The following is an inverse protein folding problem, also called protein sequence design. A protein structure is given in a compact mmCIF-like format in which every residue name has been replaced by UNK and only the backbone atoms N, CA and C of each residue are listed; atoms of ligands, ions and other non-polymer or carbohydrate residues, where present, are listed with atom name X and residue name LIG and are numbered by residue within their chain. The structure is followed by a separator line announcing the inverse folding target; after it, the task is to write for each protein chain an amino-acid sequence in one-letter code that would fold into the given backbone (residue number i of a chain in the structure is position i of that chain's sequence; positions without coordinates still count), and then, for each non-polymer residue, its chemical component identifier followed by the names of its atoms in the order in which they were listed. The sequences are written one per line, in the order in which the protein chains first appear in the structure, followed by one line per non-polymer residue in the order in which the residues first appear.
data_IF_478079813720
#
_entry.id   IF_478079813720
#
_cell.length_a   1.000
_cell.length_b   1.000
_cell.length_c   1.000
_cell.angle_alpha   90.00
_cell.angle_beta   90.00
_cell.angle_gamma   90.00
#
_symmetry.space_group_name_H-M   'P 1'
#
loop_
_entity.id
_entity.type
_entity.pdbx_description
1 polymer ?
#
# COMPACT_ATOMS: atom_id res chain seq x y z
N UNK A 1 11.01 19.72 1.18
CA UNK A 1 9.64 19.23 0.22
C UNK A 1 10.19 18.50 -0.71
N UNK A 2 10.47 19.02 -2.05
CA UNK A 2 10.85 18.50 -3.69
C UNK A 2 11.62 17.46 -3.60
N UNK A 3 12.91 17.58 -2.50
CA UNK A 3 13.60 16.26 -2.82
C UNK A 3 13.05 15.00 -2.60
N UNK A 4 11.76 14.88 -1.74
CA UNK A 4 11.28 13.30 -1.11
C UNK A 4 10.42 12.75 -2.77
N UNK A 5 9.13 13.96 -2.53
CA UNK A 5 8.62 13.85 -3.69
C UNK A 5 8.92 13.29 -5.37
N UNK A 6 10.33 14.05 -5.52
CA UNK A 6 11.21 13.75 -6.54
C UNK A 6 12.05 11.88 -6.50
N UNK A 7 11.85 11.69 -5.01
CA UNK A 7 12.99 10.62 -5.28
C UNK A 7 11.64 9.29 -5.12
N UNK A 8 10.66 9.39 -5.03
CA UNK A 8 9.38 8.58 -4.69
C UNK A 8 8.91 8.65 -6.25
N UNK A 9 8.99 9.89 -6.89
CA UNK A 9 8.36 9.23 -8.66
C UNK A 9 9.14 9.36 -9.42
N UNK A 10 11.02 9.39 -8.73
CA UNK A 10 11.82 9.21 -10.39
C UNK A 10 12.24 7.76 -10.20
N UNK A 11 11.86 7.08 -9.13
CA UNK A 11 12.46 5.37 -9.21
C UNK A 11 11.77 4.46 -9.03
N UNK A 12 11.50 3.56 -9.85
CA UNK A 12 11.66 2.26 -9.59
C UNK A 12 12.30 0.86 -8.71
N UNK A 13 12.34 1.82 -7.05
CA UNK A 13 12.89 0.94 -6.08
C UNK A 13 12.36 0.91 -4.65
N UNK A 14 12.66 0.53 -3.93
CA UNK A 14 12.13 0.78 -2.09
C UNK A 14 12.65 1.92 -1.73
N UNK A 15 11.78 2.73 -0.97
CA UNK A 15 11.39 4.49 -0.79
C UNK A 15 11.45 3.95 1.01
N UNK A 16 11.97 4.64 1.67
CA UNK A 16 11.52 4.90 3.01
C UNK A 16 11.45 6.47 2.86
N UNK A 17 10.40 7.17 3.42
CA UNK A 17 10.05 8.63 3.05
C UNK A 17 10.03 9.16 4.62
N UNK A 18 10.72 9.91 5.75
CA UNK A 18 10.81 10.16 7.19
C UNK A 18 10.59 11.66 6.93
N UNK A 19 9.29 12.27 6.69
CA UNK A 19 8.76 13.55 6.93
C UNK A 19 7.55 13.91 7.20
N UNK A 20 7.48 15.46 8.19
CA UNK A 20 6.47 15.66 9.06
C UNK A 20 5.34 15.82 8.22
N UNK A 21 4.22 15.53 8.75
CA UNK A 21 2.68 15.70 8.19
C UNK A 21 2.76 16.94 7.26
N UNK A 22 1.73 17.59 6.47
CA UNK A 22 1.77 18.04 5.40
C UNK A 22 2.82 18.75 4.34
N UNK A 23 3.78 17.97 4.38
CA UNK A 23 4.53 17.91 3.20
C UNK A 23 4.84 17.12 2.10
N UNK A 24 3.64 16.70 1.88
CA UNK A 24 2.99 15.93 0.65
C UNK A 24 3.65 15.10 -0.01
N UNK A 25 4.31 13.88 1.12
CA UNK A 25 4.81 12.63 0.78
C UNK A 25 3.53 11.52 0.10
N UNK A 26 2.47 11.73 0.97
CA UNK A 26 1.42 11.02 0.25
C UNK A 26 1.21 11.51 -1.17
N UNK A 27 1.00 12.72 -1.87
CA UNK A 27 1.13 12.92 -2.88
C UNK A 27 1.60 12.49 -3.89
N UNK A 28 3.51 12.26 -3.77
CA UNK A 28 3.91 11.83 -4.43
C UNK A 28 4.22 10.78 -4.14
N UNK A 29 3.83 9.41 -3.32
CA UNK A 29 3.69 7.84 -3.35
C UNK A 29 2.15 7.27 -4.34
N UNK A 30 1.30 8.23 -3.98
CA UNK A 30 0.22 8.49 -5.19
C UNK A 30 0.32 8.65 -6.58
N UNK A 31 1.29 9.62 -7.28
CA UNK A 31 1.36 9.26 -8.37
C UNK A 31 2.30 8.45 -8.66
N UNK A 32 3.37 7.98 -8.14
CA UNK A 32 4.07 7.22 -8.49
C UNK A 32 3.90 6.21 -8.35
N UNK A 33 2.95 5.57 -7.87
CA UNK A 33 2.07 4.06 -7.73
C UNK A 33 1.82 4.64 -9.49
N UNK A 34 0.40 5.56 -9.38
CA UNK A 34 -0.31 5.55 -10.32
C UNK A 34 0.82 5.85 -11.85
N UNK A 35 1.60 6.18 -11.73
CA UNK A 35 2.60 6.64 -13.08
C UNK A 35 2.96 5.22 -13.70
N UNK A 36 3.57 4.36 -12.43
CA UNK A 36 4.28 3.00 -12.95
C UNK A 36 3.04 1.71 -12.32
N UNK A 37 1.86 1.88 -11.99
CA UNK A 37 0.63 1.01 -12.38
C UNK A 37 0.55 0.53 -13.97
N UNK A 38 0.80 -0.59 -13.77
CA UNK A 38 0.52 -1.65 -15.04
C UNK A 38 -0.57 -2.66 -14.98
N UNK A 39 -1.91 -2.08 -15.32
CA UNK A 39 -3.14 -2.71 -14.76
C UNK A 39 -3.38 -4.13 -15.61
N UNK A 40 -3.47 -5.22 -15.03
CA UNK A 40 -3.89 -6.30 -15.63
C UNK A 40 -5.57 -6.70 -15.14
N UNK A 41 -6.43 -7.10 -16.15
CA UNK A 41 -7.55 -7.32 -15.70
C UNK A 41 -7.88 -8.44 -14.79
N UNK A 42 -8.61 -8.22 -13.83
CA UNK A 42 -8.98 -8.97 -12.70
C UNK A 42 -8.22 -9.25 -11.20
N UNK A 43 -6.81 -8.44 -11.35
CA UNK A 43 -5.51 -8.64 -10.84
C UNK A 43 -5.52 -7.29 -10.19
N UNK A 44 -5.18 -7.69 -8.92
CA UNK A 44 -4.74 -6.28 -7.97
C UNK A 44 -2.85 -6.34 -8.30
N UNK A 45 -2.93 -5.27 -9.20
CA UNK A 45 -1.75 -4.80 -9.30
C UNK A 45 -0.68 -4.10 -8.01
N UNK A 46 -1.82 -3.14 -7.48
CA UNK A 46 -1.04 -2.02 -5.99
C UNK A 46 -1.56 -2.92 -4.99
N UNK A 47 -0.98 -2.46 -3.93
CA UNK A 47 -1.19 -2.32 -2.28
C UNK A 47 -1.17 -1.27 -1.83
N UNK A 48 -2.32 -0.77 -1.01
CA UNK A 48 -1.97 0.86 0.14
C UNK A 48 -2.49 0.09 1.12
N UNK A 49 -1.52 0.06 2.07
CA UNK A 49 -1.96 -0.01 3.70
C UNK A 49 -2.01 1.46 4.33
N UNK A 50 -2.88 1.31 5.37
CA UNK A 50 -3.25 2.71 6.49
C UNK A 50 -3.17 2.18 7.49
N UNK A 51 -3.29 3.03 8.64
CA UNK A 51 -3.10 2.51 10.06
C UNK A 51 -4.74 2.43 10.89
N UNK A 52 -5.78 3.05 9.64
CA UNK A 52 -7.23 3.12 10.31
C UNK A 52 -8.44 3.13 8.88
N UNK A 53 -9.21 2.56 8.75
CA UNK A 53 -10.49 2.99 8.11
C UNK A 53 -10.34 4.47 7.65
N UNK A 54 -10.70 5.76 8.31
CA UNK A 54 -10.75 6.56 8.00
C UNK A 54 -10.06 7.51 7.07
N UNK A 55 -8.56 6.57 7.60
CA UNK A 55 -7.35 7.08 6.69
C UNK A 55 -7.00 6.37 5.14
N UNK A 56 -7.09 4.98 5.43
CA UNK A 56 -7.70 4.30 4.27
C UNK A 56 -8.92 4.67 3.11
N UNK A 57 -9.97 5.59 3.69
CA UNK A 57 -11.13 5.84 2.60
C UNK A 57 -10.31 7.40 2.50
N UNK A 58 -9.86 8.04 3.37
CA UNK A 58 -9.43 9.42 2.45
C UNK A 58 -7.93 9.27 1.74
N UNK A 59 -7.01 8.55 1.62
CA UNK A 59 -5.88 8.08 0.50
C UNK A 59 -6.59 7.23 -0.76
N UNK A 60 -7.71 6.61 -0.88
CA UNK A 60 -8.67 6.17 -1.76
C UNK A 60 -9.39 7.18 -2.46
N UNK A 61 -9.90 8.12 -1.86
CA UNK A 61 -10.08 10.25 -2.30
C UNK A 61 -9.05 9.91 -2.85
N UNK A 62 -7.59 10.59 -2.62
CA UNK A 62 -6.45 11.01 -2.89
C UNK A 62 -6.33 10.19 -4.20
N UNK A 63 -6.21 9.18 -4.36
CA UNK A 63 -6.06 8.54 -5.44
C UNK A 63 -6.85 8.56 -6.70
N UNK A 64 -7.72 8.21 -6.51
CA UNK A 64 -9.41 8.55 -7.49
C UNK A 64 -9.00 9.84 -7.62
N UNK A 65 -8.43 10.82 -7.11
CA UNK A 65 -8.12 12.16 -7.59
C UNK A 65 -7.32 12.29 -8.70
N UNK A 66 -6.46 11.76 -8.48
CA UNK A 66 -4.84 11.99 -9.15
C UNK A 66 -5.22 10.97 -10.45
N UNK A 67 -6.06 9.36 -10.30
CA UNK A 67 -6.19 8.88 -11.29
C UNK A 67 -6.89 9.33 -12.18
N UNK A 68 -7.78 10.37 -12.04
CA UNK A 68 -8.87 10.87 -13.10
C UNK A 68 -8.20 11.76 -13.96
N UNK A 69 -7.19 11.85 -13.28
CA UNK A 69 -6.35 12.59 -14.54
C UNK A 69 -5.10 12.00 -15.20
N UNK A 70 -4.17 11.16 -14.58
CA UNK A 70 -3.53 10.27 -14.78
C UNK A 70 -3.78 8.87 -15.49
N UNK A 71 -5.00 7.99 -14.86
CA UNK A 71 -4.97 7.15 -15.36
C UNK A 71 -6.99 6.67 -15.23
N UNK A 72 -7.24 7.29 -15.89
CA UNK A 72 -8.90 7.34 -15.95
C UNK A 72 -10.01 5.73 -15.57
N UNK A 73 -9.07 4.82 -16.13
CA UNK A 73 -9.58 3.28 -16.34
C UNK A 73 -9.34 2.89 -15.36
N UNK A 74 -8.32 2.97 -14.34
CA UNK A 74 -8.22 2.67 -13.13
C UNK A 74 -8.86 2.46 -11.88
N UNK A 75 -9.40 1.16 -11.50
CA UNK A 75 -9.99 0.63 -10.71
C UNK A 75 -9.37 0.17 -9.40
N UNK A 76 -10.30 1.21 -8.06
CA UNK A 76 -9.25 0.76 -6.84
C UNK A 76 -10.99 0.89 -5.96
N UNK A 77 -10.29 0.48 -4.73
CA UNK A 77 -11.01 -0.43 -3.55
C UNK A 77 -11.00 -0.20 -2.49
N UNK A 78 -11.42 0.43 -1.63
CA UNK A 78 -11.18 0.25 0.17
C UNK A 78 -11.89 -0.61 1.10
N UNK A 79 -10.79 -1.58 1.33
CA UNK A 79 -11.26 -2.41 2.29
C UNK A 79 -11.50 -2.49 3.98
N UNK A 80 -11.56 -2.30 4.94
CA UNK A 80 -11.61 -1.96 6.10
C UNK A 80 -12.19 -3.38 6.98
N UNK A 81 -12.29 -2.98 8.43
CA UNK A 81 -12.75 -3.85 8.81
C UNK A 81 -14.25 -3.37 9.15
N UNK A 82 -14.66 -2.22 8.84
CA UNK A 82 -16.28 -2.64 8.43
C UNK A 82 -17.16 -3.22 7.40
N UNK A 83 -16.66 -3.47 6.60
CA UNK A 83 -16.92 -3.93 5.22
C UNK A 83 -17.95 -5.24 5.57
N UNK A 84 -18.79 -5.49 4.76
CA UNK A 84 -19.26 -6.96 5.11
C UNK A 84 -18.25 -7.74 4.02
N UNK A 85 -17.71 -9.25 4.59
CA UNK A 85 -17.04 -10.68 4.10
C UNK A 85 -17.57 -10.97 3.03
N UNK A 86 -19.28 -11.38 2.92
CA UNK A 86 -19.77 -11.31 1.18
C UNK A 86 -19.61 -10.50 0.52
N UNK A 87 -19.83 -8.99 0.72
CA UNK A 87 -19.67 -7.85 0.14
C UNK A 87 -18.32 -7.95 -0.75
N UNK A 88 -17.28 -7.78 -0.16
CA UNK A 88 -15.70 -7.68 -0.32
C UNK A 88 -15.24 -8.73 -1.36
N UNK A 89 -15.96 -10.00 -0.68
CA UNK A 89 -15.73 -11.27 -1.54
C UNK A 89 -16.24 -11.30 -3.04
N UNK A 90 -17.42 -10.80 -2.85
CA UNK A 90 -18.29 -10.64 -4.41
C UNK A 90 -17.38 -9.74 -5.36
N UNK A 91 -17.13 -8.76 -4.33
CA UNK A 91 -16.58 -7.06 -5.07
C UNK A 91 -15.05 -7.93 -5.66
N UNK A 92 -14.69 -8.41 -4.93
CA UNK A 92 -12.93 -8.91 -5.45
C UNK A 92 -12.86 -10.26 -6.10
N UNK A 93 -14.63 -10.84 -6.47
CA UNK A 93 -14.06 -12.02 -7.12
C UNK A 93 -14.77 -11.77 -8.65
N UNK A 94 -15.60 -10.66 -8.75
CA UNK A 94 -16.21 -10.11 -9.95
C UNK A 94 -15.85 -9.29 -10.58
N UNK A 95 -15.28 -8.21 -9.60
CA UNK A 95 -14.68 -6.86 -10.51
C UNK A 95 -13.64 -6.57 -9.61
N UNK A 96 -12.76 -7.58 -9.16
CA UNK A 96 -11.33 -6.66 -8.59
C UNK A 96 -10.33 -5.79 -9.05
N UNK A 97 -10.63 -4.86 -7.84
CA UNK A 97 -9.60 -3.71 -8.25
C UNK A 97 -8.15 -3.95 -9.08
N UNK A 98 -7.83 -2.63 -9.93
CA UNK A 98 -6.22 -2.69 -10.38
C UNK A 98 -5.52 -2.50 -8.58
N UNK A 99 -6.52 -1.50 -7.42
CA UNK A 99 -5.34 -0.62 -6.49
C UNK A 99 -6.28 -1.45 -5.01
N UNK A 100 -5.55 -2.49 -4.34
CA UNK A 100 -6.20 -2.30 -2.85
C UNK A 100 -6.04 -1.28 -2.07
N UNK A 101 -6.71 -0.57 -1.41
CA UNK A 101 -6.76 0.48 -0.10
C UNK A 101 -6.83 -1.05 1.08
N UNK A 102 -6.02 -0.26 2.38
CA UNK A 102 -6.94 -1.19 3.11
C UNK A 102 -6.04 -0.90 4.53
N UNK A 103 -7.03 -1.87 5.72
CA UNK A 103 -6.14 -1.73 7.12
C UNK A 103 -5.36 -3.35 7.30
N UNK A 104 -4.21 -3.04 8.23
CA UNK A 104 -3.54 -4.04 7.77
C UNK A 104 -4.54 -5.64 8.66
N UNK A 105 -5.39 -5.66 9.38
CA UNK A 105 -6.29 -6.29 9.78
C UNK A 105 -7.21 -6.75 9.21
N UNK A 106 -7.84 -5.91 8.30
CA UNK A 106 -8.74 -6.33 6.94
C UNK A 106 -8.22 -7.13 5.88
N UNK A 107 -6.93 -6.67 5.27
CA UNK A 107 -5.50 -6.89 4.61
C UNK A 107 -5.98 -8.54 5.06
N UNK A 108 -4.77 -8.77 6.40
CA UNK A 108 -4.63 -10.15 6.77
C UNK A 108 -5.74 -11.03 6.53
N UNK A 109 -7.13 -10.64 7.05
CA UNK A 109 -8.72 -11.22 6.92
C UNK A 109 -9.03 -11.56 5.31
N UNK A 110 -8.79 -10.70 4.08
CA UNK A 110 -9.08 -10.98 3.25
C UNK A 110 -8.19 -12.25 2.56
N UNK A 111 -6.76 -12.12 2.69
CA UNK A 111 -5.48 -13.07 2.05
C UNK A 111 -5.65 -14.28 2.96
N UNK A 112 -5.72 -14.57 3.87
CA UNK A 112 -5.75 -15.76 5.18
C UNK A 112 -7.32 -16.20 4.29
N UNK A 113 -8.13 -16.24 4.10
CA UNK A 113 -9.50 -16.66 3.53
C UNK A 113 -9.10 -16.87 2.03
N UNK A 114 -7.79 -16.63 1.68
CA UNK A 114 -8.02 -16.63 -0.35
C UNK A 114 -9.32 -15.59 -0.87
N UNK A 115 -9.73 -14.66 -0.14
CA UNK A 115 -10.35 -14.20 -1.15
C UNK A 115 -9.50 -13.31 -2.13
N UNK A 116 -8.60 -12.27 -1.11
CA UNK A 116 -7.69 -11.10 -2.47
C UNK A 116 -6.58 -12.48 -2.59
N UNK A 117 -6.33 -12.56 -3.91
CA UNK A 117 -4.93 -12.98 -4.26
C UNK A 117 -4.08 -11.57 -4.36
N UNK A 118 -2.65 -11.87 -3.81
CA UNK A 118 -1.54 -10.80 -3.79
C UNK A 118 -0.31 -10.79 -4.78
N UNK A 119 -0.56 -12.18 -5.21
CA UNK A 119 1.05 -12.80 -5.88
C UNK A 119 0.92 -11.54 -7.13
N UNK A 120 0.07 -10.70 -8.04
CA UNK A 120 0.21 -10.11 -8.67
C UNK A 120 0.77 -8.55 -8.29
N UNK A 121 1.03 -8.33 -7.47
CA UNK A 121 1.33 -6.84 -6.60
C UNK A 121 2.79 -6.91 -7.17
N UNK A 122 2.55 -5.67 -7.15
CA UNK A 122 4.51 -5.16 -8.11
C UNK A 122 4.84 -4.22 -7.28
N UNK A 123 3.58 -3.01 -6.79
CA UNK A 123 3.69 -2.22 -5.67
C UNK A 123 3.18 -2.26 -3.88
N UNK A 124 3.82 -1.97 -2.96
CA UNK A 124 2.96 -1.38 -1.72
C UNK A 124 2.86 -0.55 -1.19
N UNK A 125 2.59 0.29 -1.08
CA UNK A 125 2.35 1.64 -0.14
C UNK A 125 2.16 1.44 1.66
N UNK A 126 3.16 2.24 2.43
CA UNK A 126 2.56 2.06 3.60
C UNK A 126 2.45 2.77 4.27
N UNK A 127 1.50 3.59 4.65
CA UNK A 127 1.11 5.17 4.85
C UNK A 127 0.88 5.08 6.56
N UNK A 128 1.52 5.91 7.34
CA UNK A 128 1.66 6.76 8.80
C UNK A 128 2.41 4.84 9.20
N UNK A 129 3.49 4.53 8.90
CA UNK A 129 4.16 3.83 9.69
C UNK A 129 4.75 3.47 10.53
N UNK A 130 4.36 5.00 11.22
CA UNK A 130 5.18 5.34 12.90
C UNK A 130 4.03 3.98 13.46
N UNK A 131 2.55 3.77 13.34
CA UNK A 131 1.47 3.36 13.43
C UNK A 131 1.56 1.50 13.00
N UNK A 132 1.58 1.76 11.95
CA UNK A 132 1.53 0.26 10.81
C UNK A 132 2.20 -0.59 11.52
N UNK A 133 3.45 -0.76 11.28
CA UNK A 133 4.23 -1.39 11.97
C UNK A 133 5.80 -1.56 12.77
N UNK A 134 5.42 -0.64 13.65
CA UNK A 134 5.46 -0.53 15.38
C UNK A 134 4.44 -1.55 15.93
N UNK A 135 3.42 -1.67 15.77
CA UNK A 135 2.74 -2.65 15.96
C UNK A 135 3.04 -4.51 15.39
N UNK A 136 3.55 -4.75 16.36
CA UNK A 136 4.08 -6.42 15.80
C UNK A 136 3.50 -7.36 15.26
N UNK A 137 2.16 -7.40 15.41
CA UNK A 137 0.98 -8.81 14.80
C UNK A 137 1.34 -7.61 13.07
N UNK A 138 0.39 -6.80 13.04
CA UNK A 138 0.65 -6.13 11.74
C UNK A 138 2.19 -6.46 11.14
N UNK A 139 3.56 -6.08 11.72
CA UNK A 139 4.75 -6.43 10.81
C UNK A 139 5.17 -7.55 10.60
N UNK A 140 4.61 -8.31 11.60
CA UNK A 140 4.83 -10.21 11.15
C UNK A 140 4.14 -10.15 10.21
N UNK A 141 2.51 -10.33 10.14
CA UNK A 141 1.68 -10.15 8.77
C UNK A 141 2.32 -9.51 7.39
N UNK A 142 2.75 -8.28 7.71
CA UNK A 142 2.92 -7.73 6.56
C UNK A 142 4.13 -8.70 6.04
N UNK A 143 5.06 -8.96 6.33
CA UNK A 143 6.33 -9.15 6.56
C UNK A 143 6.24 -10.89 5.74
N UNK A 144 5.41 -11.66 6.56
CA UNK A 144 5.31 -13.10 5.73
C UNK A 144 4.45 -13.20 4.38
N UNK A 145 3.36 -11.73 4.85
CA UNK A 145 2.88 -12.12 3.29
C UNK A 145 3.77 -11.46 2.28
N UNK A 146 4.71 -10.40 2.32
CA UNK A 146 5.46 -9.44 1.27
C UNK A 146 6.64 -11.00 1.11
N UNK A 147 7.32 -11.56 2.11
CA UNK A 147 7.74 -12.40 1.53
C UNK A 147 7.87 -13.80 1.09
N UNK A 148 6.38 -14.31 1.03
CA UNK A 148 5.65 -15.05 0.14
C UNK A 148 5.06 -14.59 -1.38
N UNK A 149 4.87 -12.99 -1.68
CA UNK A 149 4.81 -12.60 -3.14
C UNK A 149 5.84 -13.06 -3.88
N UNK A 150 5.60 -13.76 -5.57
CA UNK A 150 6.48 -14.02 -6.06
C UNK A 150 6.56 -12.77 -6.83
N UNK A 151 6.25 -11.99 -7.30
CA UNK A 151 6.60 -10.65 -7.46
C UNK A 151 7.54 -9.48 -6.80
N UNK A 152 7.89 -9.98 -5.98
CA UNK A 152 8.66 -9.31 -4.82
C UNK A 152 8.35 -7.63 -4.98
N UNK A 153 7.32 -7.37 -4.46
CA UNK A 153 6.48 -5.69 -4.73
C UNK A 153 8.07 -5.00 -4.42
N UNK A 154 7.86 -3.68 -5.19
CA UNK A 154 8.87 -2.34 -4.73
C UNK A 154 7.67 -1.63 -4.05
N UNK A 155 8.13 -1.29 -2.92
CA UNK A 155 7.69 -0.73 -1.39
C UNK A 155 8.14 0.66 -1.43
N UNK A 156 7.23 1.62 -0.87
CA UNK A 156 7.07 2.75 -0.95
C UNK A 156 6.49 2.72 0.81
N UNK A 157 7.43 3.33 1.63
CA UNK A 157 7.28 3.49 2.97
C UNK A 157 7.00 4.66 3.87
N UNK A 158 6.01 5.38 4.19
CA UNK A 158 5.54 6.63 4.51
C UNK A 158 5.69 6.84 5.82
N UNK A 159 6.60 7.66 6.40
CA UNK A 159 6.36 7.90 8.06
C UNK A 159 6.22 9.56 8.48
N UNK A 160 5.86 9.79 9.59
CA UNK A 160 5.62 11.10 9.90
C UNK A 160 6.88 11.04 11.37
N UNK A 161 6.98 10.59 11.52
CA UNK A 161 8.28 10.17 12.76
C UNK A 161 9.98 9.72 11.91
N UNK A 162 10.84 10.95 11.93
CA UNK A 162 12.43 10.33 11.47
C UNK A 162 12.86 9.75 12.53
N UNK A 163 12.88 8.94 12.95
CA UNK A 163 13.42 8.03 13.97
C UNK A 163 14.27 7.09 13.46
N UNK A 164 15.42 6.77 14.07
CA UNK A 164 16.38 5.53 13.33
C UNK A 164 15.54 4.48 13.63
N UNK A 165 14.88 4.27 14.84
CA UNK A 165 13.63 3.09 15.04
C UNK A 165 13.08 2.64 13.66
N UNK A 166 12.14 3.54 13.49
CA UNK A 166 11.25 3.23 12.05
C UNK A 166 11.83 3.13 10.81
N UNK A 167 13.06 4.10 10.36
CA UNK A 167 14.02 3.09 9.78
C UNK A 167 14.35 1.67 9.48
N UNK A 168 14.83 1.59 11.22
CA UNK A 168 15.48 -0.18 10.86
C UNK A 168 14.15 -1.24 11.08
N UNK A 169 12.84 -0.77 11.61
CA UNK A 169 11.92 -1.49 11.43
C UNK A 169 11.03 -2.16 10.11
N UNK A 170 11.42 -0.96 9.45
CA UNK A 170 10.83 -0.42 7.84
C UNK A 170 11.82 -1.22 6.84
N UNK A 171 13.13 -1.22 7.06
CA UNK A 171 14.21 -1.89 6.51
C UNK A 171 13.67 -3.36 6.50
N UNK A 172 13.07 -4.34 7.93
CA UNK A 172 12.93 -5.51 7.88
C UNK A 172 11.93 -6.16 7.15
N UNK A 173 10.45 -5.47 6.70
CA UNK A 173 9.58 -5.49 6.05
C UNK A 173 10.39 -5.72 4.67
N UNK A 174 10.65 -4.77 4.45
CA UNK A 174 11.33 -4.79 2.69
C UNK A 174 12.07 -6.67 1.91
N UNK A 175 11.20 -7.32 1.29
CA UNK A 175 12.00 -8.71 0.77
C UNK A 175 13.28 -8.50 0.00
N UNK A 176 14.06 -9.65 0.41
CA UNK A 176 15.34 -9.65 0.01
C UNK A 176 16.58 -8.64 0.85
N UNK A 177 16.01 -8.03 2.13
CA UNK A 177 17.33 -7.20 2.72
C UNK A 177 17.41 -8.75 3.55
N UNK A 178 18.31 -9.60 3.72
CA UNK A 178 18.98 -9.67 4.89
C UNK A 178 19.80 -9.26 5.93
N UNK A 179 19.32 -9.27 7.03
CA UNK A 179 19.42 -9.17 8.61
C UNK A 179 20.69 -9.42 8.51
#
# INVERSE_FOLDING_TARGET
VVSAQYEILSRWMHVISQSKKGSGKTAGAVISTLHHLEPVDGRVSALVVCNSGEAATLMGKELERFAAYLRPSVKMDVFTGSDGAAESANQLKHDSPDVVICTPGRLQTLVDSGVLNVDDVKRVVIDDADDVITDYGNRDFLQKMLSTMPNKPKMIILSSNPTKRIHREAQKIIPGRSH
#
